data_IF_056840490495
#
_entry.id   IF_056840490495
#
_cell.length_a   1.000
_cell.length_b   1.000
_cell.length_c   1.000
_cell.angle_alpha   90.00
_cell.angle_beta   90.00
_cell.angle_gamma   90.00
#
_symmetry.space_group_name_H-M   'P 1'
#
loop_
_entity.id
_entity.type
_entity.pdbx_description
1 polymer ?
#
# COMPACT_ATOMS: atom_id res chain seq x y z
N UNK A 1 -16.78 6.31 23.60
CA UNK A 1 -17.14 5.94 22.60
C UNK A 1 -15.94 6.59 21.31
N UNK A 2 -15.13 5.49 20.40
CA UNK A 2 -14.55 6.41 19.96
C UNK A 2 -14.40 7.28 18.75
N UNK A 3 -14.68 8.26 18.16
CA UNK A 3 -14.48 8.80 17.01
C UNK A 3 -13.83 8.52 16.06
N UNK A 4 -14.06 7.83 15.18
CA UNK A 4 -13.69 7.58 13.88
C UNK A 4 -13.33 8.48 12.86
N UNK A 5 -12.25 9.17 12.92
CA UNK A 5 -12.01 10.15 11.94
C UNK A 5 -11.54 8.94 10.27
N UNK A 6 -11.88 9.15 9.38
CA UNK A 6 -11.62 8.95 7.96
C UNK A 6 -10.86 9.99 7.24
N UNK A 7 -9.87 9.89 6.73
CA UNK A 7 -8.96 10.63 6.33
C UNK A 7 -9.04 9.92 4.55
N UNK A 8 -9.47 10.86 3.84
CA UNK A 8 -9.25 10.35 2.07
C UNK A 8 -8.18 11.42 1.66
N UNK A 9 -7.28 10.74 0.21
CA UNK A 9 -6.70 11.95 -0.22
C UNK A 9 -7.92 12.19 -1.46
N UNK A 10 -7.64 13.42 -1.77
CA UNK A 10 -8.70 14.14 -2.30
C UNK A 10 -8.19 15.00 -3.18
N UNK A 11 -6.78 14.85 -3.71
CA UNK A 11 -5.96 15.41 -4.57
C UNK A 11 -5.64 14.61 -5.89
N UNK A 12 -6.66 14.65 -7.04
CA UNK A 12 -6.41 14.26 -8.31
C UNK A 12 -4.89 13.75 -8.57
N UNK A 13 -3.65 14.71 -8.59
CA UNK A 13 -3.05 14.60 -9.16
C UNK A 13 -2.11 13.62 -8.44
N UNK A 14 -1.52 12.81 -9.91
CA UNK A 14 -0.91 11.66 -9.66
C UNK A 14 0.67 12.01 -9.67
N UNK A 15 1.75 11.68 -8.35
CA UNK A 15 3.29 12.60 -8.79
C UNK A 15 4.32 11.94 -9.36
N UNK A 16 3.43 10.76 -9.70
CA UNK A 16 4.69 9.81 -10.61
C UNK A 16 3.89 8.87 -11.09
N UNK A 17 3.93 8.70 -12.84
CA UNK A 17 2.91 8.14 -14.27
C UNK A 17 3.69 6.79 -14.15
N UNK A 18 5.34 6.97 -14.41
CA UNK A 18 6.00 6.14 -14.72
C UNK A 18 5.72 4.44 -14.22
N UNK A 19 6.04 3.30 -15.19
CA UNK A 19 6.12 2.14 -14.55
C UNK A 19 6.90 1.48 -12.89
N UNK A 20 5.93 1.28 -12.02
CA UNK A 20 6.50 1.46 -10.28
C UNK A 20 6.21 -0.32 -10.03
N UNK A 21 7.61 -0.37 -9.67
CA UNK A 21 7.53 -1.84 -8.76
C UNK A 21 7.83 -1.37 -7.07
N UNK A 22 7.41 -2.32 -6.75
CA UNK A 22 7.35 -2.14 -5.20
C UNK A 22 7.65 -4.01 -4.76
N UNK A 23 9.02 -3.55 -3.76
CA UNK A 23 10.00 -4.58 -3.16
C UNK A 23 9.46 -4.52 -1.69
N UNK A 24 9.28 -6.31 -1.04
CA UNK A 24 9.00 -6.29 0.14
C UNK A 24 9.19 -7.23 0.23
N UNK A 25 9.40 -7.58 1.92
CA UNK A 25 10.37 -8.82 2.56
C UNK A 25 9.38 -9.45 3.23
N UNK A 26 9.80 -10.28 4.71
CA UNK A 26 9.12 -10.78 5.79
C UNK A 26 9.01 -9.44 6.69
N UNK A 27 10.00 -8.71 6.73
CA UNK A 27 9.81 -7.55 7.84
C UNK A 27 8.90 -6.81 7.39
N UNK A 28 8.30 -6.60 5.99
CA UNK A 28 7.46 -5.12 5.95
C UNK A 28 5.95 -5.88 6.44
N UNK A 29 5.28 -5.00 7.10
CA UNK A 29 4.29 -4.88 7.96
C UNK A 29 2.97 -3.45 8.27
N UNK A 30 1.81 -3.53 8.32
CA UNK A 30 1.11 -2.96 8.64
C UNK A 30 1.13 -1.88 7.46
N UNK A 31 1.36 -0.96 7.88
CA UNK A 31 1.10 0.11 6.93
C UNK A 31 1.98 -0.23 5.27
N UNK A 32 2.85 -0.41 5.32
CA UNK A 32 3.70 -1.36 4.31
C UNK A 32 2.62 -2.38 3.57
N UNK A 33 2.46 -2.82 4.05
CA UNK A 33 1.46 -4.11 3.54
C UNK A 33 -0.33 -3.45 2.97
N UNK A 34 -0.46 -2.42 3.51
CA UNK A 34 -1.72 -1.29 3.50
C UNK A 34 -1.59 -0.82 1.62
N UNK A 35 -0.13 -0.37 2.00
CA UNK A 35 -0.08 0.25 0.75
C UNK A 35 1.27 -0.87 -0.44
N UNK A 36 1.21 -1.75 -0.47
CA UNK A 36 2.00 -2.78 -1.38
C UNK A 36 0.01 -3.41 -2.38
N UNK A 37 -0.41 -3.78 -0.89
CA UNK A 37 -1.89 -4.32 -1.50
C UNK A 37 -2.87 -3.17 -2.58
N UNK A 38 -2.87 -2.31 -2.04
CA UNK A 38 -3.33 -1.04 -2.86
C UNK A 38 -2.65 -0.52 -4.19
N UNK A 39 -1.37 -0.69 -4.55
CA UNK A 39 -0.56 -1.18 -5.47
C UNK A 39 -0.90 -1.78 -6.21
N UNK A 40 -0.97 -3.48 -5.63
CA UNK A 40 -1.79 -4.28 -6.64
C UNK A 40 -3.06 -4.14 -7.09
N UNK A 41 -4.29 -4.24 -6.07
CA UNK A 41 -5.18 -3.67 -6.28
C UNK A 41 -6.02 -2.90 -7.26
N UNK A 42 -5.16 -2.11 -7.43
CA UNK A 42 -5.38 -0.78 -8.31
C UNK A 42 -4.97 -1.02 -10.07
N UNK A 43 -4.35 -2.65 -10.06
CA UNK A 43 -3.19 -2.87 -10.86
C UNK A 43 -2.03 -1.49 -11.18
N UNK A 44 -1.57 -0.94 -10.33
CA UNK A 44 -0.67 0.55 -10.42
C UNK A 44 0.54 0.12 -10.46
N UNK A 45 1.17 -0.84 -10.24
CA UNK A 45 2.13 -1.69 -10.51
C UNK A 45 2.60 -3.02 -9.69
N UNK A 46 3.48 -3.43 -10.11
CA UNK A 46 3.71 -4.97 -9.61
C UNK A 46 4.67 -5.04 -8.23
N UNK A 47 4.24 -5.72 -7.47
CA UNK A 47 4.87 -6.04 -6.14
C UNK A 47 5.46 -7.22 -6.65
N UNK A 48 6.76 -7.39 -5.83
CA UNK A 48 8.13 -8.63 -5.97
C UNK A 48 8.26 -9.13 -4.64
N UNK A 49 9.17 -9.83 -4.46
CA UNK A 49 9.68 -10.46 -3.39
C UNK A 49 9.09 -11.53 -2.56
N UNK A 50 9.64 -11.57 -1.11
CA UNK A 50 8.50 -12.19 -0.65
C UNK A 50 7.27 -12.19 0.37
N UNK A 51 6.55 -13.16 1.25
CA UNK A 51 5.75 -12.61 1.74
C UNK A 51 5.61 -11.65 3.03
N UNK A 52 5.01 -10.74 3.20
CA UNK A 52 5.20 -9.76 4.27
C UNK A 52 4.59 -10.02 5.52
N UNK A 53 4.78 -9.44 6.65
CA UNK A 53 4.60 -10.51 7.96
C UNK A 53 3.41 -10.55 8.21
N UNK A 54 2.07 -10.06 7.66
CA UNK A 54 0.86 -10.62 8.23
C UNK A 54 0.13 -9.34 9.66
N UNK A 55 0.71 -8.29 9.13
CA UNK A 55 -0.19 -7.52 10.63
C UNK A 55 -1.56 -6.95 10.09
N UNK A 56 -2.20 -7.27 10.07
CA UNK A 56 -3.58 -6.45 10.09
C UNK A 56 -4.60 -6.20 10.77
N UNK A 57 -4.01 -5.50 11.88
CA UNK A 57 -4.63 -4.92 13.28
C UNK A 57 -4.28 -3.56 13.21
#
# INVERSE_FOLDING_TARGET
TGKIDTERDTDPVQAYDGPLVVLVDRMSASASEIFSAAIQDYNRGIVIGSQTFGKGT
#
